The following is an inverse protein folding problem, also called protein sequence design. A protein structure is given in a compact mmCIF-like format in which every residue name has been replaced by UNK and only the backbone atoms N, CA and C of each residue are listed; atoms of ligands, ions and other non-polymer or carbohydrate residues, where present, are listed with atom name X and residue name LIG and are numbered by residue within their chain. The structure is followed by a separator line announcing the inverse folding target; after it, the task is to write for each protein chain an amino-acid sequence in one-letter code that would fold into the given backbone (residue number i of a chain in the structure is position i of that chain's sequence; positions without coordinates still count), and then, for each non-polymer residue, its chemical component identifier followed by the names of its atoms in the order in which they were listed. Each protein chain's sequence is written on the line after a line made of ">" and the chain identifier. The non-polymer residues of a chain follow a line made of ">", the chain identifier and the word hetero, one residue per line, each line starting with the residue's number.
data_IF_359987602224
#
_entry.id   IF_359987602224
#
_cell.length_a   1.000
_cell.length_b   1.000
_cell.length_c   1.000
_cell.angle_alpha   90.00
_cell.angle_beta   90.00
_cell.angle_gamma   90.00
#
_symmetry.space_group_name_H-M   'P 1'
#
loop_
_entity.id
_entity.type
_entity.pdbx_description
1 polymer ?
#
# COMPACT_ATOMS: atom_id res chain seq x y z
N UNK A 1 -25.75 28.11 19.52
CA UNK A 1 -24.45 28.27 19.21
C UNK A 1 -22.70 28.19 19.78
N UNK A 2 -22.43 26.82 19.82
CA UNK A 2 -20.93 26.89 20.03
C UNK A 2 -20.85 25.55 20.83
N UNK A 3 -19.69 24.62 20.27
CA UNK A 3 -18.90 24.07 20.86
C UNK A 3 -17.90 23.51 20.17
N UNK A 4 -17.37 23.66 18.71
CA UNK A 4 -16.45 22.98 17.98
C UNK A 4 -15.17 23.43 18.00
N UNK A 5 -14.55 24.18 19.01
CA UNK A 5 -13.76 25.05 19.04
C UNK A 5 -12.96 23.86 20.52
N UNK A 6 -13.51 23.50 21.04
CA UNK A 6 -13.47 22.67 22.16
C UNK A 6 -12.10 21.28 21.67
N UNK A 7 -13.07 20.38 21.08
CA UNK A 7 -12.86 19.39 20.26
C UNK A 7 -11.65 19.58 19.50
N UNK A 8 -11.03 20.62 19.09
CA UNK A 8 -10.02 20.69 17.57
C UNK A 8 -8.93 21.03 18.44
N UNK A 9 -8.90 21.74 19.68
CA UNK A 9 -8.06 21.74 20.75
C UNK A 9 -7.51 20.21 21.53
N UNK A 10 -8.41 20.08 21.88
CA UNK A 10 -8.22 18.33 22.01
C UNK A 10 -7.29 17.53 21.57
N UNK A 11 -7.53 17.32 20.39
CA UNK A 11 -7.08 16.75 19.03
C UNK A 11 -5.63 17.20 18.86
N UNK A 12 -5.41 18.11 18.97
CA UNK A 12 -4.22 18.94 18.55
C UNK A 12 -3.36 18.86 20.00
N UNK A 13 -3.62 19.09 20.77
CA UNK A 13 -3.20 18.59 21.91
C UNK A 13 -2.51 17.24 22.21
N UNK A 14 -3.42 16.40 21.75
CA UNK A 14 -2.78 14.92 21.49
C UNK A 14 -1.97 14.68 20.53
N UNK A 15 -1.99 15.16 19.53
CA UNK A 15 -1.20 15.06 18.17
C UNK A 15 0.59 15.45 18.74
N UNK A 16 0.42 16.78 19.48
CA UNK A 16 1.35 17.49 20.33
C UNK A 16 1.81 16.77 21.12
N UNK A 17 1.39 15.89 22.09
CA UNK A 17 1.65 15.37 23.07
C UNK A 17 2.12 13.73 22.43
N UNK A 18 1.65 13.28 21.08
CA UNK A 18 1.76 11.94 20.51
C UNK A 18 3.75 12.22 19.93
N UNK A 19 3.54 13.26 19.35
CA UNK A 19 4.63 13.77 18.64
C UNK A 19 5.50 13.85 19.63
N UNK A 20 5.11 14.51 20.81
CA UNK A 20 7.25 15.22 22.22
C UNK A 20 7.05 13.90 22.47
N UNK A 21 6.18 12.56 22.77
CA UNK A 21 6.16 11.36 23.15
C UNK A 21 7.44 10.55 22.48
N UNK A 22 7.06 10.58 20.95
CA UNK A 22 7.85 9.64 19.21
C UNK A 22 9.18 10.48 19.44
N UNK A 23 9.16 11.72 19.51
CA UNK A 23 10.33 12.52 19.35
C UNK A 23 10.75 12.89 20.86
N UNK A 24 10.72 11.63 21.93
CA UNK A 24 11.11 12.17 23.52
C UNK A 24 12.26 13.01 23.50
N UNK A 25 12.15 14.40 24.51
CA UNK A 25 12.70 15.21 24.53
C UNK A 25 13.95 14.96 24.53
N UNK A 26 15.15 15.70 23.65
CA UNK A 26 16.36 15.72 23.76
C UNK A 26 16.89 16.45 25.25
N UNK A 27 16.00 15.07 26.61
CA UNK A 27 17.53 15.09 27.19
C UNK A 27 18.58 15.17 27.47
N UNK A 28 18.97 16.20 27.63
CA UNK A 28 20.52 16.54 28.32
C UNK A 28 21.41 15.26 28.08
N UNK A 29 21.31 14.44 27.58
CA UNK A 29 22.03 13.22 27.53
C UNK A 29 23.18 13.72 28.02
N UNK A 30 23.60 13.49 29.52
CA UNK A 30 25.40 13.42 30.25
C UNK A 30 25.79 13.06 29.43
N UNK A 31 27.23 13.53 29.49
CA UNK A 31 28.21 13.26 28.10
C UNK A 31 28.93 12.15 28.46
N UNK A 32 28.60 11.01 29.09
CA UNK A 32 29.54 9.81 29.96
C UNK A 32 28.64 8.66 29.39
N UNK A 33 27.82 8.43 28.36
CA UNK A 33 27.86 7.21 27.43
C UNK A 33 29.31 7.88 26.60
N UNK A 34 30.44 7.15 26.70
CA UNK A 34 31.60 6.93 25.13
C UNK A 34 30.94 6.65 24.47
N UNK A 35 30.88 7.77 22.95
CA UNK A 35 30.52 7.04 21.51
C UNK A 35 30.81 5.37 20.81
N UNK A 36 31.68 4.88 21.47
CA UNK A 36 32.45 3.63 21.96
C UNK A 36 31.36 2.58 22.52
N UNK A 37 30.86 3.06 23.93
CA UNK A 37 29.82 2.51 24.51
C UNK A 37 28.74 2.37 23.80
N UNK A 38 28.25 3.30 23.57
CA UNK A 38 26.38 3.37 22.37
C UNK A 38 26.67 2.37 21.21
N UNK A 39 27.73 2.78 20.67
CA UNK A 39 28.25 1.88 19.65
C UNK A 39 28.27 0.19 19.80
N UNK A 40 28.31 -0.87 20.77
CA UNK A 40 28.83 -1.67 21.41
C UNK A 40 27.06 -1.95 21.62
N UNK A 41 26.44 -1.22 22.48
CA UNK A 41 25.16 -1.52 23.04
C UNK A 41 23.82 -1.40 21.38
N UNK A 42 24.34 -0.15 20.89
CA UNK A 42 23.62 -0.53 19.43
C UNK A 42 24.14 -1.77 18.33
N UNK A 43 25.19 -2.29 18.61
CA UNK A 43 25.58 -3.31 17.60
C UNK A 43 24.86 -4.72 18.48
N UNK A 44 25.04 -4.84 19.56
CA UNK A 44 24.28 -6.01 20.50
C UNK A 44 23.20 -6.01 19.84
N UNK A 45 22.27 -4.73 20.51
CA UNK A 45 20.98 -4.88 20.04
C UNK A 45 20.42 -4.94 18.64
N UNK A 46 21.08 -4.73 17.09
CA UNK A 46 20.95 -5.28 16.18
C UNK A 46 21.10 -6.75 16.12
N UNK A 47 22.11 -7.25 16.34
CA UNK A 47 22.36 -9.02 16.46
C UNK A 47 21.65 -9.49 17.10
N UNK A 48 20.95 -9.36 18.53
CA UNK A 48 20.30 -10.05 19.26
C UNK A 48 18.33 -9.57 19.16
N UNK A 49 18.45 -8.81 17.85
CA UNK A 49 16.56 -8.13 17.57
C UNK A 49 16.78 -9.22 16.58
N UNK A 50 17.63 -9.82 15.60
CA UNK A 50 17.12 -10.68 14.08
C UNK A 50 16.37 -10.00 13.11
N UNK A 51 16.71 -8.44 13.54
CA UNK A 51 16.14 -7.46 12.34
C UNK A 51 17.22 -7.86 10.75
N UNK A 52 16.32 -8.79 10.17
CA UNK A 52 17.30 -8.14 9.28
C UNK A 52 17.46 -6.60 8.72
N UNK A 53 18.77 -6.32 8.19
CA UNK A 53 19.16 -5.16 7.73
C UNK A 53 18.34 -4.92 6.73
N UNK A 54 17.18 -5.26 6.47
CA UNK A 54 15.66 -5.64 4.89
C UNK A 54 14.52 -5.21 6.50
N UNK A 55 14.41 -4.42 7.49
CA UNK A 55 13.04 -3.88 8.53
C UNK A 55 12.35 -3.42 7.63
N UNK A 56 12.73 -3.73 5.96
CA UNK A 56 11.15 -2.48 5.13
C UNK A 56 10.58 -3.94 4.51
N UNK A 57 9.35 -3.88 4.52
CA UNK A 57 8.83 -4.70 3.56
C UNK A 57 9.70 -4.52 2.20
N UNK A 58 9.61 -5.65 1.56
CA UNK A 58 9.96 -5.63 0.21
C UNK A 58 9.65 -4.74 -0.68
N UNK A 59 10.12 -3.67 -1.31
CA UNK A 59 9.88 -2.38 -1.92
C UNK A 59 9.13 -3.02 -3.48
N UNK A 60 9.42 -4.31 -3.96
CA UNK A 60 8.99 -4.76 -4.69
C UNK A 60 7.78 -5.48 -5.29
N UNK A 61 6.94 -5.69 -3.64
CA UNK A 61 5.44 -6.09 -3.89
C UNK A 61 4.45 -5.29 -4.78
N UNK A 62 4.45 -5.39 -6.00
CA UNK A 62 4.02 -5.01 -7.30
C UNK A 62 2.46 -5.44 -7.13
N UNK A 63 1.75 -4.72 -6.50
CA UNK A 63 -0.11 -4.90 -6.47
C UNK A 63 -0.62 -5.78 -7.71
N UNK A 64 -1.13 -7.27 -7.40
CA UNK A 64 -1.92 -7.92 -8.72
C UNK A 64 -2.35 -7.09 -9.43
N UNK A 65 -1.88 -6.43 -10.79
CA UNK A 65 -2.35 -5.31 -11.25
C UNK A 65 -3.80 -6.54 -12.01
N UNK A 66 -4.87 -5.90 -12.14
CA UNK A 66 -5.75 -6.23 -12.10
C UNK A 66 -6.34 -6.40 -13.78
N UNK A 67 -5.41 -6.01 -14.66
CA UNK A 67 -5.27 -6.09 -15.84
C UNK A 67 -5.71 -7.09 -16.72
N UNK A 68 -5.61 -8.02 -16.03
CA UNK A 68 -5.81 -9.63 -16.65
C UNK A 68 -7.53 -10.25 -17.01
N UNK A 69 -8.06 -9.26 -16.10
CA UNK A 69 -9.12 -9.95 -15.90
C UNK A 69 -10.41 -9.17 -16.78
N UNK A 70 -9.92 -7.89 -17.21
CA UNK A 70 -10.53 -7.15 -18.60
C UNK A 70 -10.16 -7.76 -20.02
N UNK A 71 -9.02 -8.06 -20.15
CA UNK A 71 -8.41 -8.54 -21.44
C UNK A 71 -9.19 -9.88 -21.39
N UNK A 72 -9.49 -10.48 -20.25
CA UNK A 72 -10.65 -11.96 -20.92
C UNK A 72 -11.54 -11.40 -21.35
N UNK A 73 -12.39 -10.73 -20.65
CA UNK A 73 -13.95 -10.17 -21.08
C UNK A 73 -14.03 -9.68 -22.67
N UNK A 74 -12.80 -9.13 -22.68
CA UNK A 74 -12.64 -7.71 -24.22
C UNK A 74 -13.21 -8.99 -25.65
N UNK A 75 -11.76 -10.30 -24.91
CA UNK A 75 -11.77 -11.29 -26.00
C UNK A 75 -13.07 -12.24 -26.18
N UNK A 76 -13.54 -12.54 -25.33
CA UNK A 76 -14.42 -13.29 -25.11
C UNK A 76 -16.02 -12.60 -25.79
N UNK A 77 -16.04 -11.13 -25.58
CA UNK A 77 -17.08 -10.65 -26.30
C UNK A 77 -16.47 -10.50 -28.10
N UNK A 78 -15.49 -10.20 -27.70
CA UNK A 78 -15.35 -9.81 -29.26
C UNK A 78 -15.22 -11.39 -30.43
N UNK A 79 -15.27 -12.87 -29.98
CA UNK A 79 -15.52 -14.14 -30.41
C UNK A 79 -17.11 -14.36 -30.41
N UNK A 80 -18.12 -13.57 -29.07
CA UNK A 80 -19.47 -13.61 -29.86
C UNK A 80 -20.05 -12.71 -30.62
N UNK A 81 -18.94 -11.70 -30.14
CA UNK A 81 -19.87 -10.56 -31.79
C UNK A 81 -19.47 -11.24 -32.72
N UNK A 82 -18.06 -11.88 -33.68
CA UNK A 82 -17.70 -12.21 -34.79
C UNK A 82 -18.66 -13.73 -34.99
N UNK A 83 -18.87 -14.72 -34.12
CA UNK A 83 -19.72 -15.77 -33.90
C UNK A 83 -21.35 -15.65 -34.40
N UNK A 84 -21.79 -14.31 -33.54
CA UNK A 84 -23.04 -13.49 -34.35
C UNK A 84 -23.33 -13.59 -35.44
N UNK A 85 -21.86 -12.28 -35.95
CA UNK A 85 -22.27 -12.18 -37.44
C UNK A 85 -22.09 -13.43 -38.14
N UNK A 86 -21.35 -14.46 -38.18
CA UNK A 86 -21.31 -15.02 -39.11
C UNK A 86 -22.14 -16.04 -38.94
N UNK A 87 -22.91 -16.48 -38.17
CA UNK A 87 -24.13 -16.97 -37.79
C UNK A 87 -25.47 -16.06 -39.00
N UNK A 88 -25.49 -15.21 -38.44
CA UNK A 88 -26.41 -14.35 -39.16
C UNK A 88 -25.98 -14.56 -40.23
N UNK A 89 -25.35 -14.38 -40.88
CA UNK A 89 -24.94 -14.30 -42.57
C UNK A 89 -25.13 -15.62 -43.06
N UNK A 90 -24.91 -16.42 -42.53
CA UNK A 90 -25.10 -17.70 -43.17
C UNK A 90 -26.78 -18.36 -43.10
N UNK A 91 -27.19 -18.02 -41.68
CA UNK A 91 -28.85 -17.82 -41.92
C UNK A 91 -29.36 -17.04 -42.98
N UNK A 92 -29.23 -15.74 -43.01
CA UNK A 92 -29.55 -15.05 -44.32
C UNK A 92 -29.03 -15.48 -46.08
N UNK A 93 -28.16 -15.86 -45.64
CA UNK A 93 -27.68 -16.67 -47.07
C UNK A 93 -28.47 -18.13 -47.61
N UNK A 94 -28.29 -18.87 -46.74
CA UNK A 94 -29.93 -19.82 -46.60
C UNK A 94 -31.16 -19.30 -46.99
N UNK A 95 -31.83 -18.14 -46.08
CA UNK A 95 -33.14 -18.04 -46.18
C UNK A 95 -33.36 -17.41 -47.77
N UNK A 96 -31.96 -16.56 -48.44
CA UNK A 96 -32.55 -16.32 -50.04
C UNK A 96 -31.87 -17.51 -51.02
N UNK A 97 -31.42 -18.29 -50.67
CA UNK A 97 -31.55 -19.78 -51.59
C UNK A 97 -32.86 -20.38 -51.44
N UNK A 98 -33.36 -20.50 -50.60
CA UNK A 98 -34.90 -21.23 -50.48
C UNK A 98 -36.22 -20.05 -50.87
#
# INVERSE_FOLDING_TARGET
>A
MSNNSEDSSAVWSQYVNAKHNAFGEESEKDPAQTLEELEAAIAQLAASSGLSETGLPPRAIVHPVERSQLSRWFYLTLVLLFTALVVGMIWWGVQQQY
#
